data_IF_569957223817
#
_entry.id   IF_569957223817
#
_cell.length_a   1.000
_cell.length_b   1.000
_cell.length_c   1.000
_cell.angle_alpha   90.00
_cell.angle_beta   90.00
_cell.angle_gamma   90.00
#
_symmetry.space_group_name_H-M   'P 1'
#
loop_
_entity.id
_entity.type
_entity.pdbx_description
1 polymer ?
#
# COMPACT_ATOMS: atom_id res chain seq x y z
N UNK A 1 7.47 15.95 -13.43
CA UNK A 1 8.22 15.42 -14.28
C UNK A 1 7.58 14.45 -15.45
N UNK A 2 8.20 14.26 -16.89
CA UNK A 2 7.88 13.75 -17.84
C UNK A 2 8.16 12.14 -17.76
N UNK A 3 7.33 11.53 -18.95
CA UNK A 3 7.01 9.97 -19.06
C UNK A 3 8.51 9.68 -19.28
N UNK A 4 9.15 10.46 -19.96
CA UNK A 4 10.51 9.70 -20.35
C UNK A 4 11.37 9.70 -19.15
N UNK A 5 11.43 10.43 -18.32
CA UNK A 5 12.27 10.75 -17.33
C UNK A 5 11.96 9.88 -16.04
N UNK A 6 10.84 9.46 -16.16
CA UNK A 6 10.55 8.55 -15.18
C UNK A 6 11.04 6.82 -15.82
N UNK A 7 10.69 7.02 -17.13
CA UNK A 7 11.23 5.72 -17.78
C UNK A 7 12.61 4.94 -17.79
N UNK A 8 13.21 6.54 -17.69
CA UNK A 8 14.85 6.33 -17.28
C UNK A 8 15.47 6.03 -16.28
N UNK A 9 14.67 6.44 -15.13
CA UNK A 9 14.88 5.90 -13.61
C UNK A 9 14.67 4.68 -13.38
N UNK A 10 13.03 4.03 -13.82
CA UNK A 10 13.23 2.89 -13.67
C UNK A 10 13.98 1.66 -14.64
N UNK A 11 14.71 2.57 -15.70
CA UNK A 11 15.21 1.39 -15.98
C UNK A 11 16.93 1.35 -16.11
N UNK A 12 16.91 2.92 -15.28
CA UNK A 12 18.46 2.65 -14.41
C UNK A 12 18.19 1.80 -13.15
N UNK A 13 17.40 1.92 -12.45
CA UNK A 13 17.04 1.05 -11.24
C UNK A 13 17.05 -0.51 -11.53
N UNK A 14 16.47 -1.00 -12.70
CA UNK A 14 16.13 -1.94 -13.27
C UNK A 14 17.68 -2.77 -13.68
N UNK A 15 18.40 -1.78 -14.49
CA UNK A 15 20.16 -1.84 -14.58
C UNK A 15 20.71 -2.60 -13.76
N UNK A 16 20.48 -1.97 -12.39
CA UNK A 16 21.32 -1.70 -10.86
C UNK A 16 20.85 -3.63 -10.74
N UNK A 17 20.32 -4.44 -11.00
CA UNK A 17 19.69 -5.14 -10.44
C UNK A 17 20.62 -6.44 -11.70
N UNK A 18 20.93 -6.41 -12.99
CA UNK A 18 21.84 -6.88 -13.86
C UNK A 18 23.34 -6.70 -13.53
N UNK A 19 23.52 -5.30 -13.38
CA UNK A 19 24.97 -4.70 -13.08
C UNK A 19 25.76 -5.49 -11.86
N UNK A 20 25.17 -6.00 -10.48
CA UNK A 20 25.35 -5.93 -8.82
C UNK A 20 24.78 -6.87 -8.32
N UNK A 21 23.87 -7.62 -9.23
CA UNK A 21 22.79 -9.15 -8.69
C UNK A 21 23.10 -10.24 -9.71
N UNK A 22 23.66 -10.26 -10.71
CA UNK A 22 23.23 -11.16 -11.29
C UNK A 22 24.27 -12.47 -11.02
N UNK A 23 25.33 -12.37 -10.57
CA UNK A 23 26.01 -13.50 -9.86
C UNK A 23 25.45 -14.19 -8.98
N UNK A 24 25.13 -13.20 -7.63
CA UNK A 24 24.55 -13.51 -6.53
C UNK A 24 23.24 -14.21 -6.26
N UNK A 25 22.28 -13.80 -6.87
CA UNK A 25 21.08 -13.90 -6.80
C UNK A 25 20.18 -14.47 -8.44
N UNK A 26 18.97 -15.47 -8.06
CA UNK A 26 18.37 -15.75 -9.22
C UNK A 26 17.17 -14.50 -9.75
N UNK A 27 17.42 -14.35 -10.80
CA UNK A 27 16.48 -12.84 -11.35
C UNK A 27 14.80 -13.09 -10.67
N UNK A 28 14.57 -13.78 -10.45
CA UNK A 28 12.84 -13.45 -9.50
C UNK A 28 13.48 -12.95 -7.88
N UNK A 29 14.68 -12.70 -7.32
CA UNK A 29 15.18 -12.20 -6.06
C UNK A 29 16.29 -11.27 -6.47
N UNK A 30 15.86 -10.45 -7.09
CA UNK A 30 16.09 -9.20 -7.56
C UNK A 30 15.78 -8.66 -6.79
N UNK A 31 14.60 -8.33 -6.71
CA UNK A 31 13.07 -7.96 -5.63
C UNK A 31 13.63 -7.18 -4.44
N UNK A 32 13.99 -8.50 -3.74
CA UNK A 32 14.27 -8.19 -2.54
C UNK A 32 15.51 -7.71 -2.02
N UNK A 33 16.22 -7.11 -3.01
CA UNK A 33 17.68 -6.11 -2.52
C UNK A 33 17.17 -4.70 -3.70
N UNK A 34 16.35 -5.02 -4.78
CA UNK A 34 16.53 -3.94 -5.15
C UNK A 34 15.08 -2.72 -4.94
N UNK A 35 14.23 -3.43 -4.24
CA UNK A 35 13.07 -2.89 -3.77
C UNK A 35 13.23 -1.80 -2.70
N UNK A 36 14.01 -2.83 -1.50
CA UNK A 36 14.31 -1.93 -0.15
C UNK A 36 15.30 -0.99 -0.63
N UNK A 37 16.04 -1.78 -1.59
CA UNK A 37 17.08 -0.18 -1.74
C UNK A 37 16.75 1.05 -2.43
N UNK A 38 15.63 0.93 -3.23
CA UNK A 38 14.90 1.86 -3.86
C UNK A 38 14.39 3.01 -2.90
N UNK A 39 13.59 2.07 -1.90
CA UNK A 39 12.81 2.61 -0.59
C UNK A 39 13.71 3.29 0.33
N UNK A 40 15.11 2.85 0.53
CA UNK A 40 15.90 2.98 1.42
C UNK A 40 16.36 4.67 0.80
N UNK A 41 17.09 4.64 -0.32
CA UNK A 41 17.48 5.88 -1.10
C UNK A 41 16.67 6.79 -1.13
N UNK A 42 15.25 6.44 -1.60
CA UNK A 42 14.29 7.43 -1.40
C UNK A 42 14.21 8.39 0.46
N UNK A 43 14.42 7.27 1.31
CA UNK A 43 14.14 7.72 2.00
C UNK A 43 15.13 8.97 2.93
N UNK A 44 16.35 8.20 2.74
CA UNK A 44 17.67 9.11 3.14
C UNK A 44 17.92 9.83 2.65
N UNK A 45 17.77 10.41 1.08
CA UNK A 45 17.49 11.79 0.12
C UNK A 45 16.73 12.73 0.60
N UNK A 46 15.31 12.38 1.42
CA UNK A 46 14.37 13.25 2.23
C UNK A 46 15.40 13.63 3.52
N UNK A 47 15.92 12.73 3.89
CA UNK A 47 16.46 13.14 5.44
C UNK A 47 17.66 14.08 5.56
N UNK A 48 18.15 13.94 4.27
CA UNK A 48 19.66 14.51 3.91
C UNK A 48 19.92 16.40 4.59
N UNK A 49 19.35 16.84 4.46
CA UNK A 49 18.86 18.23 4.72
C UNK A 49 18.52 18.55 6.48
N UNK A 50 17.79 17.47 6.82
CA UNK A 50 17.69 17.42 8.18
C UNK A 50 18.31 16.82 9.07
N UNK A 51 19.21 16.10 8.36
CA UNK A 51 20.22 15.44 9.37
C UNK A 51 20.79 15.50 10.84
N UNK A 52 21.09 16.96 10.58
CA UNK A 52 22.15 17.58 11.61
C UNK A 52 21.21 17.72 12.55
N UNK A 53 20.00 18.46 12.75
CA UNK A 53 18.93 19.02 13.19
C UNK A 53 18.65 17.76 14.53
N UNK A 54 18.33 16.69 13.51
CA UNK A 54 17.79 15.41 14.00
C UNK A 54 18.46 14.83 14.96
N UNK A 55 20.34 15.03 14.85
CA UNK A 55 21.52 14.31 15.62
C UNK A 55 21.40 15.23 17.12
N UNK A 56 21.00 16.55 17.05
CA UNK A 56 21.93 17.17 18.06
C UNK A 56 20.43 17.45 18.40
N UNK A 57 19.22 17.28 17.94
CA UNK A 57 17.52 16.80 18.94
C UNK A 57 17.75 15.47 19.36
N UNK A 58 18.34 14.60 18.90
CA UNK A 58 18.44 13.11 19.65
C UNK A 58 19.59 13.34 20.98
N UNK A 59 20.66 13.85 20.81
CA UNK A 59 21.58 14.43 21.95
C UNK A 59 21.30 15.28 22.49
N UNK A 60 20.68 16.20 22.49
CA UNK A 60 19.64 17.09 23.60
C UNK A 60 18.13 16.00 24.41
N UNK A 61 17.52 15.19 24.11
CA UNK A 61 17.09 14.28 24.51
C UNK A 61 17.63 13.67 25.17
N UNK A 62 18.64 12.78 25.29
CA UNK A 62 19.62 11.68 25.49
C UNK A 62 20.12 12.54 26.98
N UNK A 63 20.41 13.88 26.98
CA UNK A 63 21.09 14.19 28.33
C UNK A 63 20.24 14.87 28.75
N UNK A 64 18.59 14.90 28.73
CA UNK A 64 18.13 15.39 29.52
C UNK A 64 17.24 14.26 29.62
N UNK A 65 17.61 12.85 29.91
CA UNK A 65 17.04 11.45 29.79
C UNK A 65 15.49 11.22 29.59
N UNK A 66 15.24 11.95 28.32
CA UNK A 66 13.68 11.82 28.11
C UNK A 66 13.32 10.18 27.35
N UNK A 67 13.21 9.41 27.85
CA UNK A 67 12.30 8.08 27.26
C UNK A 67 11.34 8.33 25.95
N UNK A 68 10.54 9.02 25.68
CA UNK A 68 9.70 8.98 24.53
C UNK A 68 10.14 9.83 24.06
N UNK A 69 10.94 9.62 22.58
CA UNK A 69 11.66 10.99 21.60
C UNK A 69 10.95 10.83 20.27
N UNK A 70 10.24 10.10 19.83
CA UNK A 70 9.78 9.80 18.51
C UNK A 70 9.31 10.84 17.87
N UNK A 71 7.87 11.89 18.56
CA UNK A 71 7.40 13.18 17.99
C UNK A 71 8.53 14.15 17.96
N UNK A 72 9.31 14.44 19.03
CA UNK A 72 10.23 15.36 18.97
C UNK A 72 11.61 15.06 17.58
N UNK A 73 11.51 13.79 17.48
CA UNK A 73 12.37 13.40 16.31
C UNK A 73 11.93 14.00 15.03
N UNK A 74 10.64 13.37 14.55
CA UNK A 74 9.53 13.52 13.54
C UNK A 74 9.74 15.36 13.34
N UNK A 75 9.19 16.15 14.20
CA UNK A 75 9.52 17.31 14.33
C UNK A 75 10.69 17.93 13.51
N UNK A 76 11.79 17.41 14.20
CA UNK A 76 13.18 18.00 14.35
C UNK A 76 13.48 17.42 12.45
N UNK A 77 13.03 16.16 12.08
CA UNK A 77 13.55 15.40 10.91
C UNK A 77 12.49 16.25 9.80
N UNK A 78 11.53 17.04 10.06
CA UNK A 78 10.41 17.71 9.51
C UNK A 78 9.58 16.44 8.24
N UNK A 79 9.96 15.21 9.23
CA UNK A 79 9.10 14.54 8.32
C UNK A 79 8.63 13.44 9.23
N UNK A 80 7.33 12.50 8.63
CA UNK A 80 6.89 11.72 9.41
C UNK A 80 7.75 10.32 10.15
N UNK A 81 9.05 11.02 9.79
CA UNK A 81 10.17 9.49 9.83
C UNK A 81 11.17 10.13 10.39
N UNK A 82 12.50 9.54 10.92
CA UNK A 82 14.00 10.30 11.30
C UNK A 82 15.18 9.08 11.27
N UNK A 83 16.22 9.71 11.29
CA UNK A 83 16.99 8.46 11.11
C UNK A 83 18.26 9.26 12.21
N UNK A 84 18.48 8.51 13.36
CA UNK A 84 19.60 9.08 14.13
C UNK A 84 20.82 8.34 14.00
N UNK A 85 21.19 7.49 13.24
CA UNK A 85 22.27 7.10 12.88
C UNK A 85 23.45 8.15 12.36
N UNK A 86 24.81 8.57 12.82
CA UNK A 86 25.52 8.79 12.10
C UNK A 86 25.66 8.88 10.95
N UNK A 87 25.45 8.28 10.09
CA UNK A 87 25.76 7.86 8.62
C UNK A 87 24.46 8.68 8.03
N UNK A 88 24.92 8.98 6.61
CA UNK A 88 24.06 8.71 5.42
C UNK A 88 24.36 8.02 4.72
N UNK A 89 23.35 7.90 3.58
CA UNK A 89 23.76 6.39 2.78
C UNK A 89 25.06 7.16 1.80
N UNK A 90 25.50 8.35 1.81
CA UNK A 90 26.95 9.07 1.61
C UNK A 90 27.62 8.62 1.62
N UNK A 91 27.58 8.80 3.41
CA UNK A 91 28.79 8.52 4.15
C UNK A 91 28.96 7.09 3.82
N UNK A 92 28.28 6.06 3.52
CA UNK A 92 28.86 4.94 3.56
C UNK A 92 29.42 4.46 1.97
N UNK A 93 30.15 5.33 1.21
CA UNK A 93 30.45 5.22 0.07
C UNK A 93 32.09 4.77 -0.22
N UNK A 94 32.27 5.35 0.66
CA UNK A 94 34.06 5.27 0.85
C UNK A 94 34.54 4.64 2.46
N UNK A 95 34.64 3.33 2.62
CA UNK A 95 35.19 2.24 3.54
C UNK A 95 36.69 1.80 3.46
N UNK A 96 37.14 1.28 4.66
CA UNK A 96 38.71 0.45 4.35
C UNK A 96 38.41 -0.61 4.43
N UNK A 97 37.25 -1.81 4.67
CA UNK A 97 37.23 -2.50 4.55
C UNK A 97 35.17 -2.98 4.45
N UNK A 98 35.46 -4.48 3.93
CA UNK A 98 33.90 -4.69 3.75
C UNK A 98 33.26 -4.82 4.96
N UNK A 99 33.86 -5.45 6.02
CA UNK A 99 33.45 -5.37 7.10
C UNK A 99 33.15 -4.02 8.05
N UNK A 100 33.84 -3.71 7.77
CA UNK A 100 33.24 -2.04 8.64
C UNK A 100 31.85 -1.31 7.70
N UNK A 101 32.12 -2.01 6.42
CA UNK A 101 31.61 -1.04 5.29
C UNK A 101 30.14 -2.03 6.32
N UNK A 102 29.87 -3.30 6.12
CA UNK A 102 29.14 -4.03 6.64
C UNK A 102 28.38 -3.44 8.05
N UNK A 103 29.73 -3.38 8.97
CA UNK A 103 28.82 -2.85 10.31
C UNK A 103 28.57 -1.44 10.22
N UNK A 104 28.93 -0.33 9.57
CA UNK A 104 28.13 0.84 9.29
C UNK A 104 26.99 0.80 8.27
N UNK A 105 26.75 0.13 8.12
CA UNK A 105 25.40 -0.20 7.24
C UNK A 105 24.18 -0.73 7.95
N UNK A 106 24.88 -1.51 8.55
CA UNK A 106 24.00 -1.75 10.12
C UNK A 106 23.25 -1.25 10.71
N UNK A 107 24.62 -0.41 11.38
CA UNK A 107 24.11 0.88 11.94
C UNK A 107 23.59 2.05 11.14
N UNK A 108 23.53 2.18 10.37
CA UNK A 108 22.60 3.06 9.26
C UNK A 108 21.28 2.26 9.21
N UNK A 109 20.75 1.79 8.93
CA UNK A 109 19.41 1.01 9.05
C UNK A 109 18.97 1.06 10.38
N UNK A 110 19.70 0.65 11.43
CA UNK A 110 19.26 0.54 13.29
C UNK A 110 18.83 2.04 13.44
N UNK A 111 19.52 3.18 12.67
CA UNK A 111 18.82 4.13 13.22
C UNK A 111 17.50 5.31 12.97
N UNK A 112 17.31 4.49 12.24
CA UNK A 112 15.47 4.51 11.84
C UNK A 112 14.41 4.60 12.63
N UNK A 113 13.56 4.86 12.20
CA UNK A 113 12.10 5.24 13.15
C UNK A 113 11.63 3.86 13.33
N UNK A 114 10.67 3.75 14.17
CA UNK A 114 9.89 2.54 14.60
C UNK A 114 9.17 1.65 13.13
N UNK A 115 8.16 3.12 12.64
CA UNK A 115 7.48 2.67 11.43
C UNK A 115 8.24 2.17 9.62
N UNK A 116 9.74 2.73 10.00
CA UNK A 116 10.39 2.85 8.65
C UNK A 116 11.10 1.29 9.08
N UNK A 117 11.69 0.94 10.50
CA UNK A 117 12.16 -0.46 11.07
C UNK A 117 10.78 -1.61 10.50
N UNK A 118 9.77 -1.23 10.77
CA UNK A 118 8.47 -2.04 10.05
C UNK A 118 8.66 -2.43 8.90
N UNK A 119 9.13 -1.59 7.83
CA UNK A 119 9.47 -1.28 6.55
C UNK A 119 10.25 -2.71 6.20
N UNK A 120 11.31 -2.13 6.81
CA UNK A 120 12.57 -2.54 6.69
C UNK A 120 12.60 -4.29 6.80
N UNK A 121 11.65 -4.60 7.88
CA UNK A 121 11.63 -5.91 8.47
C UNK A 121 10.74 -6.54 7.81
N UNK A 122 9.78 -6.06 7.27
CA UNK A 122 8.61 -6.74 5.99
C UNK A 122 9.23 -7.11 4.86
N UNK A 123 10.51 -6.27 4.32
CA UNK A 123 11.42 -5.99 2.85
C UNK A 123 12.36 -7.80 3.40
N UNK A 124 12.45 -7.99 4.39
CA UNK A 124 13.75 -9.14 4.92
C UNK A 124 14.94 -8.16 4.94
N UNK A 125 15.07 -7.08 4.34
CA UNK A 125 16.44 -6.95 3.57
C UNK A 125 17.54 -7.17 4.42
N UNK A 126 17.59 -7.07 5.95
CA UNK A 126 18.72 -7.59 6.87
C UNK A 126 19.14 -8.80 6.79
N UNK A 127 18.33 -9.42 5.85
CA UNK A 127 18.64 -11.46 5.78
C UNK A 127 19.82 -11.37 4.28
N UNK A 128 19.52 -10.09 3.59
CA UNK A 128 20.54 -9.39 2.20
C UNK A 128 21.78 -9.55 2.80
N UNK A 129 21.95 -8.68 3.69
CA UNK A 129 23.14 -8.17 3.64
C UNK A 129 24.18 -9.12 3.87
N UNK A 130 23.91 -10.07 4.82
CA UNK A 130 25.47 -10.84 5.11
C UNK A 130 25.92 -11.62 3.71
N UNK A 131 25.15 -11.72 2.70
CA UNK A 131 25.55 -12.49 1.52
C UNK A 131 26.13 -10.84 0.47
N UNK A 132 25.79 -9.72 0.61
CA UNK A 132 25.81 -8.33 -0.57
C UNK A 132 27.33 -8.24 0.07
N UNK A 133 27.44 -8.58 1.41
CA UNK A 133 28.50 -7.75 2.04
C UNK A 133 29.97 -9.28 1.59
N UNK A 134 29.55 -10.21 1.73
CA UNK A 134 30.68 -11.73 1.60
C UNK A 134 31.29 -11.28 -0.17
N UNK A 135 29.84 -10.88 -0.42
CA UNK A 135 30.14 -10.69 -2.27
C UNK A 135 31.16 -9.45 -2.91
N UNK A 136 31.30 -8.84 -1.59
CA UNK A 136 31.96 -6.94 -2.19
C UNK A 136 30.45 -6.65 -3.25
N UNK A 137 29.59 -7.02 -2.79
CA UNK A 137 28.12 -5.78 -3.69
C UNK A 137 27.84 -4.98 -2.97
N UNK A 138 27.94 -5.24 -1.79
CA UNK A 138 26.96 -3.75 -0.76
C UNK A 138 27.69 -2.24 -1.32
N UNK A 139 28.87 -1.94 -1.19
CA UNK A 139 29.55 -0.82 -1.78
C UNK A 139 29.41 -0.37 -3.60
N UNK A 140 29.08 -1.37 -3.88
CA UNK A 140 28.91 -1.05 -5.42
C UNK A 140 27.18 -0.76 -5.64
N UNK A 141 26.39 -1.57 -4.85
CA UNK A 141 24.56 -1.20 -4.77
C UNK A 141 24.74 0.16 -3.95
N UNK A 142 25.47 0.55 -3.06
CA UNK A 142 25.06 2.13 -2.51
C UNK A 142 25.93 2.99 -3.64
N UNK A 143 26.64 2.19 -4.61
CA UNK A 143 27.55 3.61 -5.94
C UNK A 143 26.15 4.23 -6.43
N UNK A 144 25.41 2.52 -6.88
CA UNK A 144 24.69 2.79 -8.04
C UNK A 144 23.68 3.55 -7.51
N UNK A 145 23.25 3.46 -6.44
CA UNK A 145 21.60 4.19 -5.97
C UNK A 145 22.25 5.70 -5.68
N UNK A 146 23.36 5.90 -5.59
CA UNK A 146 23.80 7.25 -4.90
C UNK A 146 24.53 8.00 -6.44
N UNK A 147 24.32 7.31 -7.24
CA UNK A 147 24.82 7.84 -9.41
C UNK A 147 23.76 9.14 -9.16
N UNK A 148 24.95 9.95 -9.70
CA UNK A 148 24.21 11.12 -10.36
C UNK A 148 23.53 11.12 -11.28
N UNK A 149 23.29 10.51 -12.29
CA UNK A 149 22.23 10.33 -13.59
C UNK A 149 20.56 9.79 -12.90
N UNK A 150 20.81 9.72 -12.38
CA UNK A 150 19.30 9.58 -11.48
C UNK A 150 18.92 10.52 -10.16
N UNK A 151 17.69 10.93 -9.94
CA UNK A 151 17.32 11.84 -8.54
C UNK A 151 16.21 11.14 -8.18
N UNK A 152 16.25 10.89 -7.31
CA UNK A 152 14.96 10.46 -6.11
C UNK A 152 14.90 11.35 -5.01
N UNK A 153 15.37 12.40 -5.10
CA UNK A 153 14.74 13.75 -4.35
C UNK A 153 13.89 14.05 -5.01
N UNK A 154 12.81 14.78 -4.16
CA UNK A 154 11.68 15.99 -4.24
C UNK A 154 11.90 16.85 -4.97
N UNK A 155 12.93 17.16 -4.70
CA UNK A 155 14.26 18.49 -4.98
C UNK A 155 14.43 18.14 -6.38
N UNK A 156 14.78 19.55 -6.91
CA UNK A 156 15.43 19.27 -8.51
C UNK A 156 17.04 19.42 -8.06
N UNK A 157 17.78 18.78 -8.97
CA UNK A 157 19.48 18.76 -8.82
C UNK A 157 19.77 19.88 -9.98
N UNK A 158 20.24 20.94 -10.02
CA UNK A 158 20.55 22.16 -10.76
C UNK A 158 22.13 22.13 -10.89
N UNK A 159 22.28 22.41 -12.30
CA UNK A 159 23.34 22.74 -12.74
C UNK A 159 24.50 24.28 -11.88
N UNK A 160 25.62 24.05 -11.92
CA UNK A 160 26.86 25.64 -12.04
C UNK A 160 25.49 26.88 -11.96
N UNK A 161 25.37 26.70 -13.55
CA UNK A 161 24.54 28.08 -13.96
C UNK A 161 22.85 27.86 -13.48
N UNK A 162 22.72 27.14 -12.58
CA UNK A 162 20.84 27.46 -12.15
C UNK A 162 20.04 26.86 -12.92
N UNK A 163 20.14 25.95 -13.97
CA UNK A 163 19.35 25.25 -14.90
C UNK A 163 19.36 23.94 -14.18
N UNK A 164 18.08 23.12 -14.46
CA UNK A 164 17.93 21.93 -13.84
C UNK A 164 18.47 20.89 -14.47
N UNK A 165 19.29 20.42 -13.86
CA UNK A 165 20.05 18.42 -14.24
C UNK A 165 19.09 17.83 -14.49
N UNK A 166 18.35 17.23 -13.11
CA UNK A 166 17.39 16.93 -13.24
C UNK A 166 16.41 17.07 -12.03
N UNK A 167 14.73 17.08 -13.06
CA UNK A 167 13.44 17.78 -11.89
C UNK A 167 13.70 17.06 -10.62
N UNK A 168 12.90 17.64 -9.76
CA UNK A 168 13.10 16.64 -8.64
C UNK A 168 11.79 15.45 -8.95
N UNK A 169 11.38 14.61 -8.29
CA UNK A 169 10.68 13.28 -8.24
C UNK A 169 9.82 13.62 -6.96
N UNK A 170 8.55 14.17 -7.52
CA UNK A 170 7.28 14.00 -6.88
C UNK A 170 6.88 13.00 -6.52
N UNK A 171 5.73 12.66 -5.23
CA UNK A 171 5.00 11.53 -4.20
C UNK A 171 4.58 10.94 -5.63
N UNK A 172 3.81 11.17 -6.47
CA UNK A 172 2.72 10.44 -7.67
C UNK A 172 4.05 9.94 -8.61
N UNK A 173 5.36 10.64 -9.01
CA UNK A 173 5.87 10.16 -9.86
C UNK A 173 6.72 9.04 -9.31
N UNK A 174 7.23 9.13 -7.65
CA UNK A 174 7.76 8.21 -7.34
C UNK A 174 6.80 6.68 -7.04
N UNK A 175 5.61 7.01 -6.77
CA UNK A 175 4.63 6.13 -6.80
C UNK A 175 4.58 5.16 -8.13
N UNK A 176 4.98 5.82 -9.32
CA UNK A 176 5.02 5.40 -10.93
C UNK A 176 6.62 4.24 -10.45
N UNK A 177 7.37 5.19 -10.06
CA UNK A 177 8.68 4.18 -10.58
C UNK A 177 9.02 2.55 -9.70
N UNK A 178 7.80 2.96 -8.17
CA UNK A 178 7.61 1.98 -7.40
C UNK A 178 6.80 0.97 -8.79
N UNK A 179 5.62 1.24 -8.57
CA UNK A 179 4.49 0.45 -9.86
C UNK A 179 5.49 -0.28 -11.06
N UNK A 180 5.86 0.56 -11.35
CA UNK A 180 6.59 0.09 -12.67
C UNK A 180 7.47 -1.16 -12.44
N UNK A 181 8.30 -0.88 -11.45
CA UNK A 181 9.25 -1.87 -10.69
C UNK A 181 9.19 -3.18 -10.00
N UNK A 182 8.01 -3.05 -9.70
CA UNK A 182 6.94 -4.56 -9.15
C UNK A 182 6.70 -4.49 -10.55
N UNK A 183 5.85 -4.60 -11.39
CA UNK A 183 5.40 -4.89 -12.39
C UNK A 183 6.46 -5.38 -13.84
N UNK A 184 7.43 -5.17 -13.55
CA UNK A 184 8.58 -5.69 -14.16
C UNK A 184 9.25 -7.00 -13.59
N UNK A 185 8.94 -7.12 -12.48
CA UNK A 185 9.62 -7.92 -11.16
C UNK A 185 8.16 -9.01 -11.39
N UNK A 186 7.44 -8.86 -11.50
CA UNK A 186 5.93 -9.66 -11.58
C UNK A 186 5.85 -10.68 -13.09
N UNK A 187 6.44 -9.41 -13.93
CA UNK A 187 6.62 -10.49 -15.31
C UNK A 187 7.79 -11.30 -15.15
N UNK A 188 8.70 -10.77 -15.09
CA UNK A 188 10.02 -11.92 -15.01
C UNK A 188 10.01 -13.09 -14.00
N UNK A 189 8.71 -13.13 -12.95
CA UNK A 189 8.84 -13.91 -12.07
C UNK A 189 7.49 -15.10 -12.58
N UNK A 190 6.44 -14.13 -13.72
CA UNK A 190 5.27 -14.84 -14.56
C UNK A 190 4.32 -15.76 -12.79
N UNK A 191 4.11 -14.42 -12.34
CA UNK A 191 3.06 -14.42 -11.36
C UNK A 191 1.82 -13.81 -12.17
N UNK A 192 0.67 -14.91 -11.79
CA UNK A 192 -0.99 -14.47 -11.88
C UNK A 192 -1.00 -13.04 -10.95
N UNK A 193 -0.97 -11.96 -12.26
CA UNK A 193 -0.68 -10.57 -12.00
C UNK A 193 -1.59 -9.77 -11.70
N UNK A 194 -2.72 -10.28 -11.65
CA UNK A 194 -4.72 -9.72 -11.67
C UNK A 194 -4.59 -9.78 -10.07
N UNK A 195 -4.14 -10.28 -9.33
CA UNK A 195 -4.62 -9.99 -7.81
C UNK A 195 -3.19 -8.84 -7.26
N UNK A 196 -2.65 -8.53 -8.08
CA UNK A 196 -1.22 -7.46 -7.34
C UNK A 196 -1.22 -5.69 -7.50
N UNK A 197 -2.48 -6.20 -8.89
CA UNK A 197 -1.99 -4.64 -9.95
C UNK A 197 -3.42 -4.38 -10.01
N UNK A 198 -4.33 -2.87 -9.87
CA UNK A 198 -5.11 -2.38 -10.25
C UNK A 198 -4.51 -1.31 -11.30
N UNK A 199 -5.16 -1.30 -12.37
CA UNK A 199 -4.94 -0.49 -13.85
C UNK A 199 -5.24 0.84 -13.00
N UNK A 200 -4.35 2.07 -13.19
CA UNK A 200 -5.00 3.44 -12.61
C UNK A 200 -6.10 4.04 -13.49
N UNK A 201 -7.04 3.45 -14.65
CA UNK A 201 -7.88 4.14 -15.12
C UNK A 201 -9.26 3.42 -14.05
N UNK A 202 -9.06 1.57 -14.61
CA UNK A 202 -10.05 1.03 -13.31
C UNK A 202 -10.51 1.96 -11.96
N UNK A 203 -9.01 1.90 -11.25
CA UNK A 203 -9.15 3.03 -10.39
C UNK A 203 -9.67 3.98 -10.02
N UNK A 204 -9.39 5.36 -11.01
CA UNK A 204 -10.36 6.05 -11.47
C UNK A 204 -11.67 5.94 -11.52
N UNK A 205 -12.33 4.93 -12.45
CA UNK A 205 -13.32 4.83 -12.83
C UNK A 205 -14.26 4.27 -11.40
N UNK A 206 -13.69 3.30 -10.12
CA UNK A 206 -14.49 2.97 -8.63
C UNK A 206 -14.23 3.91 -8.09
N UNK A 207 -13.27 5.10 -7.84
CA UNK A 207 -13.74 6.26 -7.19
C UNK A 207 -14.56 6.85 -7.80
N UNK A 208 -14.82 7.69 -8.33
CA UNK A 208 -15.60 8.50 -9.52
C UNK A 208 -16.85 7.96 -9.18
N UNK A 209 -16.96 6.28 -9.52
CA UNK A 209 -18.18 5.86 -8.91
C UNK A 209 -18.96 5.66 -7.60
N UNK A 210 -18.01 5.89 -6.43
CA UNK A 210 -18.47 5.98 -5.26
C UNK A 210 -18.55 7.46 -4.97
N UNK A 211 -17.71 8.59 -5.50
CA UNK A 211 -18.20 9.71 -5.27
C UNK A 211 -18.85 10.98 -6.15
N UNK A 212 -18.78 11.14 -7.56
CA UNK A 212 -19.82 11.63 -8.28
C UNK A 212 -21.41 11.22 -8.13
N UNK A 213 -21.94 10.12 -8.00
CA UNK A 213 -23.43 10.43 -7.64
C UNK A 213 -23.86 11.20 -6.01
N UNK A 214 -23.18 11.59 -4.96
CA UNK A 214 -22.93 11.72 -3.61
C UNK A 214 -22.33 13.33 -3.79
N UNK A 215 -21.78 14.06 -4.90
CA UNK A 215 -20.69 14.62 -4.67
C UNK A 215 -21.46 15.86 -4.26
N UNK A 216 -22.77 16.37 -4.34
CA UNK A 216 -23.45 17.50 -4.06
C UNK A 216 -23.70 17.24 -2.88
N UNK A 217 -23.81 16.08 -2.17
CA UNK A 217 -23.88 16.42 -0.67
C UNK A 217 -22.46 15.67 0.05
N UNK A 218 -21.25 15.89 -0.60
CA UNK A 218 -19.98 15.92 0.11
C UNK A 218 -19.83 17.28 0.90
N UNK A 219 -19.58 17.71 2.15
CA UNK A 219 -19.17 18.58 3.14
C UNK A 219 -18.11 18.82 2.98
N UNK A 220 -17.26 20.01 3.92
CA UNK A 220 -16.10 20.19 4.24
C UNK A 220 -16.10 19.24 5.84
N UNK A 221 -14.94 18.91 5.63
CA UNK A 221 -14.57 18.36 6.92
C UNK A 221 -13.76 16.53 6.49
N UNK A 222 -13.94 15.98 7.44
CA UNK A 222 -12.75 14.99 7.27
C UNK A 222 -13.59 13.06 6.90
N UNK A 223 -12.98 12.65 5.86
CA UNK A 223 -13.39 11.45 5.30
C UNK A 223 -12.40 10.47 5.59
N UNK A 224 -13.16 9.24 6.01
CA UNK A 224 -12.46 8.07 6.08
C UNK A 224 -12.55 6.87 5.00
N UNK A 225 -11.23 6.14 4.18
CA UNK A 225 -11.75 5.57 3.01
C UNK A 225 -10.41 4.52 3.44
N UNK A 226 -11.46 3.38 3.15
CA UNK A 226 -11.15 1.86 3.57
C UNK A 226 -10.36 0.94 2.21
N UNK A 227 -9.47 -0.11 2.08
CA UNK A 227 -8.94 -0.50 1.60
C UNK A 227 -8.46 -2.06 2.01
N UNK A 228 -9.13 -3.12 1.96
CA UNK A 228 -9.02 -4.25 2.91
C UNK A 228 -7.95 -5.07 2.08
N UNK A 229 -7.64 -5.49 1.15
CA UNK A 229 -6.90 -5.77 0.21
C UNK A 229 -5.56 -4.83 -0.60
N UNK A 230 -5.32 -3.78 0.29
CA UNK A 230 -4.65 -2.52 -0.67
C UNK A 230 -3.67 -2.86 -1.46
N UNK A 231 -2.71 -3.71 -1.50
CA UNK A 231 -2.11 -3.86 -2.43
C UNK A 231 -0.76 -2.29 -1.96
N UNK A 232 -0.26 -2.27 -2.40
CA UNK A 232 0.82 -0.88 -2.76
C UNK A 232 0.05 0.39 -2.04
N UNK A 233 -1.28 0.64 -1.75
CA UNK A 233 -1.93 1.32 -1.27
C UNK A 233 -2.40 2.56 -2.71
N UNK A 234 -2.05 2.42 -3.96
CA UNK A 234 -2.19 3.23 -5.16
C UNK A 234 -3.52 3.76 -5.52
N UNK A 235 -4.28 2.55 -5.20
CA UNK A 235 -6.04 2.48 -5.12
C UNK A 235 -6.80 3.89 -4.00
N UNK A 236 -6.00 3.58 -2.55
CA UNK A 236 -6.30 4.94 -1.51
C UNK A 236 -5.83 5.93 -1.66
N UNK A 237 -4.98 6.08 -2.88
CA UNK A 237 -4.28 7.61 -2.87
C UNK A 237 -4.87 8.14 -4.20
N UNK A 238 -5.20 7.11 -4.98
CA UNK A 238 -6.00 7.88 -6.58
C UNK A 238 -7.16 8.21 -5.77
N UNK A 239 -8.23 7.46 -5.21
CA UNK A 239 -9.47 7.69 -4.44
C UNK A 239 -9.12 9.35 -3.87
N UNK A 240 -8.03 9.50 -2.73
CA UNK A 240 -8.38 10.50 -2.32
C UNK A 240 -7.83 11.90 -3.16
N UNK A 241 -7.11 11.66 -4.31
CA UNK A 241 -7.05 12.74 -5.01
C UNK A 241 -8.29 13.07 -5.72
N UNK A 242 -9.03 11.93 -6.28
CA UNK A 242 -10.07 12.46 -7.07
C UNK A 242 -11.52 13.13 -5.96
N UNK A 243 -11.45 12.34 -4.55
CA UNK A 243 -12.18 13.22 -3.61
C UNK A 243 -12.38 14.57 -3.34
N UNK A 244 -10.39 14.89 -3.58
CA UNK A 244 -9.97 16.64 -2.93
C UNK A 244 -10.72 17.23 -4.18
N UNK A 245 -9.77 16.50 -5.40
CA UNK A 245 -10.46 17.61 -6.65
C UNK A 245 -12.04 17.89 -6.77
N UNK A 246 -12.94 16.99 -6.66
CA UNK A 246 -14.22 16.80 -6.40
C UNK A 246 -14.76 17.99 -5.46
N UNK A 247 -14.26 17.87 -4.60
CA UNK A 247 -14.41 19.06 -3.47
C UNK A 247 -14.05 20.53 -3.86
N UNK A 248 -12.69 20.58 -4.15
CA UNK A 248 -12.29 21.52 -4.69
C UNK A 248 -13.13 22.34 -5.64
N UNK A 249 -13.31 21.61 -6.63
CA UNK A 249 -14.53 22.06 -8.20
C UNK A 249 -16.17 22.40 -7.20
N UNK A 250 -16.23 22.29 -6.04
CA UNK A 250 -17.66 22.44 -4.94
C UNK A 250 -17.04 23.57 -3.95
N UNK A 251 -15.94 24.21 -4.25
CA UNK A 251 -15.17 25.09 -2.74
C UNK A 251 -15.62 24.40 -1.56
N UNK A 252 -15.37 23.03 -1.90
CA UNK A 252 -15.52 22.66 -0.34
C UNK A 252 -13.90 22.14 0.14
N UNK A 253 -13.56 22.03 1.52
CA UNK A 253 -12.09 21.71 1.85
C UNK A 253 -12.93 20.20 2.47
N UNK A 254 -11.99 19.22 2.36
CA UNK A 254 -11.66 17.82 2.51
C UNK A 254 -10.78 17.64 2.71
N UNK A 255 -10.60 16.60 4.33
CA UNK A 255 -9.49 16.22 4.89
C UNK A 255 -9.73 14.59 4.22
N UNK A 256 -8.75 13.26 4.29
CA UNK A 256 -8.92 12.20 4.39
C UNK A 256 -8.02 11.43 5.15
N UNK A 257 -8.68 10.84 5.98
CA UNK A 257 -7.62 9.36 6.56
C UNK A 257 -7.96 7.97 5.83
N UNK A 258 -6.73 7.66 5.34
CA UNK A 258 -6.32 6.35 4.57
C UNK A 258 -6.32 5.62 5.66
N UNK A 259 -7.19 3.99 5.46
CA UNK A 259 -6.79 3.01 5.92
C UNK A 259 -6.73 1.92 5.25
N UNK A 260 -5.72 0.93 5.48
CA UNK A 260 -5.14 -0.46 4.17
C UNK A 260 -4.89 -1.45 5.06
N UNK A 261 -5.02 -2.74 4.44
CA UNK A 261 -5.14 -3.83 4.95
C UNK A 261 -4.40 -4.98 4.16
N UNK A 262 -3.10 -5.38 3.80
CA UNK A 262 -2.36 -6.22 3.22
C UNK A 262 -1.50 -7.21 3.52
N UNK A 263 -1.74 -7.69 2.78
CA UNK A 263 -1.63 -9.80 3.68
C UNK A 263 0.64 -9.51 3.66
N UNK A 264 0.88 -9.77 2.50
CA UNK A 264 1.94 -9.83 2.01
C UNK A 264 2.97 -8.83 1.95
N UNK A 265 4.09 -8.90 2.93
CA UNK A 265 4.66 -8.46 3.81
C UNK A 265 5.69 -7.41 2.55
N UNK A 266 6.03 -7.95 1.25
CA UNK A 266 6.94 -6.67 0.69
C UNK A 266 6.05 -6.02 -0.18
N UNK A 267 4.64 -6.33 -0.35
CA UNK A 267 3.81 -5.04 -1.01
C UNK A 267 2.79 -3.94 0.27
N UNK A 268 2.50 -4.61 1.38
CA UNK A 268 2.78 -3.72 2.30
C UNK A 268 4.21 -2.82 2.72
N UNK A 269 4.83 -2.78 2.81
CA UNK A 269 6.13 -2.27 3.01
C UNK A 269 6.24 -1.42 1.89
N UNK A 270 6.23 -1.32 0.77
CA UNK A 270 6.39 -0.20 -0.25
C UNK A 270 5.01 0.23 -0.31
N UNK A 271 3.96 -0.07 0.08
CA UNK A 271 2.82 0.67 0.51
C UNK A 271 2.84 1.57 1.34
N UNK A 272 3.17 1.18 2.55
CA UNK A 272 3.62 2.03 4.05
C UNK A 272 4.92 2.83 3.70
N UNK A 273 5.89 2.61 3.01
CA UNK A 273 6.96 3.38 2.40
C UNK A 273 6.23 4.68 0.88
N UNK A 274 5.72 4.41 0.46
CA UNK A 274 4.71 5.74 -0.14
C UNK A 274 4.05 6.10 0.46
N UNK A 275 3.29 6.15 1.36
CA UNK A 275 2.24 6.77 2.87
C UNK A 275 3.28 7.62 3.55
N UNK A 276 4.24 6.86 4.03
CA UNK A 276 5.07 8.06 4.84
C UNK A 276 5.90 9.19 3.94
N UNK A 277 6.10 8.44 2.87
CA UNK A 277 6.48 9.64 1.67
C UNK A 277 5.71 11.04 1.43
N UNK A 278 4.67 10.56 1.42
CA UNK A 278 3.36 11.06 0.93
C UNK A 278 2.73 12.43 1.77
N UNK A 279 3.37 12.66 3.38
CA UNK A 279 3.52 13.72 3.98
C UNK A 279 2.33 13.94 4.46
N UNK A 280 1.69 12.38 4.46
CA UNK A 280 0.21 11.78 5.42
C UNK A 280 0.75 10.85 6.58
N UNK A 281 2.03 11.38 7.63
CA UNK A 281 2.75 10.61 8.45
C UNK A 281 1.73 10.07 9.11
N UNK A 282 0.52 10.31 9.46
CA UNK A 282 -0.80 9.75 10.40
C UNK A 282 -1.05 8.85 9.63
N UNK A 283 -1.32 8.78 8.08
CA UNK A 283 -1.93 7.94 7.56
C UNK A 283 -0.83 6.19 7.15
N UNK A 284 0.16 7.17 6.97
CA UNK A 284 1.10 5.80 6.94
C UNK A 284 1.07 4.88 8.34
N UNK A 285 0.43 5.38 9.82
CA UNK A 285 0.22 4.46 10.93
C UNK A 285 -1.00 3.62 10.84
N UNK A 286 -1.72 4.20 9.78
CA UNK A 286 -3.33 3.17 9.52
C UNK A 286 -3.32 2.12 8.33
N UNK A 287 -1.79 1.89 7.97
CA UNK A 287 -1.47 0.86 7.02
C UNK A 287 -1.34 -0.28 7.90
N UNK A 288 -1.77 -1.69 7.89
CA UNK A 288 -1.46 -2.61 8.50
C UNK A 288 -1.10 -3.94 7.48
N UNK A 289 -0.24 -4.49 7.72
CA UNK A 289 0.56 -5.88 6.84
C UNK A 289 1.45 -6.70 7.17
N UNK A 290 1.33 -7.33 6.78
CA UNK A 290 2.13 -8.88 7.10
C UNK A 290 1.51 -10.27 6.53
N UNK A 291 2.26 -11.31 6.89
CA UNK A 291 1.24 -12.52 6.95
C UNK A 291 0.94 -12.89 7.60
N UNK A 292 0.42 -12.01 8.88
CA UNK A 292 -0.27 -12.39 10.35
C UNK A 292 -1.41 -11.40 10.26
N UNK A 293 -1.11 -10.54 9.03
CA UNK A 293 -2.46 -9.75 8.88
C UNK A 293 -3.88 -10.06 8.06
N UNK A 294 -4.00 -11.11 8.04
CA UNK A 294 -5.30 -11.37 6.61
C UNK A 294 -6.44 -10.92 7.00
N UNK A 295 -6.93 -10.09 6.12
CA UNK A 295 -8.46 -9.31 6.29
C UNK A 295 -9.18 -10.24 7.15
N UNK A 296 -9.60 -11.46 6.33
CA UNK A 296 -10.53 -12.38 6.90
C UNK A 296 -10.18 -13.32 8.15
N UNK A 297 -8.96 -13.44 8.63
CA UNK A 297 -8.98 -14.42 9.89
C UNK A 297 -8.96 -12.96 10.88
N UNK A 298 -7.62 -12.18 10.51
CA UNK A 298 -7.40 -10.95 11.82
C UNK A 298 -7.43 -9.50 10.92
N UNK A 299 -8.70 -9.21 11.19
CA UNK A 299 -9.23 -7.75 10.64
C UNK A 299 -8.62 -6.97 11.79
N UNK A 300 -8.17 -6.07 10.61
CA UNK A 300 -6.92 -4.84 11.29
C UNK A 300 -8.07 -3.86 11.84
N UNK A 301 -8.78 -3.71 11.43
CA UNK A 301 -10.16 -2.55 12.16
C UNK A 301 -11.06 -3.16 12.09
N UNK A 302 -12.03 -3.56 13.26
CA UNK A 302 -12.93 -4.77 13.29
C UNK A 302 -14.11 -3.90 13.98
N UNK A 303 -13.66 -2.40 14.65
CA UNK A 303 -14.70 -1.49 15.31
C UNK A 303 -14.69 0.02 14.42
N UNK A 304 -13.95 -0.29 13.40
CA UNK A 304 -13.72 1.00 12.43
C UNK A 304 -15.09 1.39 11.56
N UNK A 305 -15.81 1.90 10.99
CA UNK A 305 -16.63 2.26 10.06
C UNK A 305 -16.33 3.62 8.73
N UNK A 306 -16.32 3.54 8.03
CA UNK A 306 -16.15 4.23 6.76
C UNK A 306 -16.63 4.63 5.92
N UNK A 307 -16.52 5.92 4.94
CA UNK A 307 -17.50 6.53 4.67
C UNK A 307 -17.10 5.91 3.19
N UNK A 308 -16.60 5.78 2.87
CA UNK A 308 -15.79 5.57 1.19
C UNK A 308 -15.31 4.23 1.39
N UNK A 309 -15.14 3.02 0.57
CA UNK A 309 -14.17 1.88 0.39
C UNK A 309 -14.25 1.68 -0.80
N UNK A 310 -13.25 0.69 -1.43
CA UNK A 310 -12.95 0.47 -2.43
C UNK A 310 -11.47 -0.05 -2.70
N UNK A 311 -11.78 -1.51 -3.31
CA UNK A 311 -10.76 -2.66 -2.97
C UNK A 311 -10.64 -3.66 -3.98
N UNK A 312 -9.71 -4.53 -4.21
CA UNK A 312 -9.68 -5.35 -5.46
C UNK A 312 -8.84 -6.49 -5.10
N UNK A 313 -9.93 -7.57 -4.17
CA UNK A 313 -9.30 -8.50 -3.57
C UNK A 313 -8.67 -9.62 -4.53
N UNK A 314 -8.21 -10.88 -4.07
CA UNK A 314 -8.09 -11.70 -5.17
C UNK A 314 -9.01 -12.84 -5.35
N UNK A 315 -8.88 -13.22 -6.58
CA UNK A 315 -9.93 -14.10 -7.76
C UNK A 315 -9.69 -15.31 -7.39
N UNK A 316 -10.96 -15.83 -6.87
CA UNK A 316 -11.03 -17.27 -6.37
C UNK A 316 -9.61 -18.06 -5.85
N UNK A 317 -9.52 -17.48 -5.00
CA UNK A 317 -8.45 -17.91 -4.04
C UNK A 317 -8.88 -18.69 -2.78
N UNK A 318 -8.60 -20.01 -2.11
CA UNK A 318 -8.45 -20.18 -1.51
C UNK A 318 -8.44 -19.89 -0.03
N UNK A 319 -9.44 -19.76 1.14
CA UNK A 319 -9.71 -18.88 2.29
C UNK A 319 -9.57 -20.20 3.08
N UNK A 320 -9.42 -21.56 2.69
CA UNK A 320 -8.98 -22.64 3.74
C UNK A 320 -7.95 -22.35 5.02
N UNK A 321 -7.22 -22.00 4.83
CA UNK A 321 -6.13 -21.30 6.19
C UNK A 321 -6.76 -20.44 7.26
N UNK A 322 -7.96 -19.52 6.47
CA UNK A 322 -8.49 -18.17 7.15
C UNK A 322 -9.63 -19.16 8.00
N UNK A 323 -10.70 -19.56 7.49
CA UNK A 323 -11.24 -20.66 7.97
C UNK A 323 -10.66 -21.43 8.87
N UNK A 324 -9.62 -22.36 8.89
CA UNK A 324 -9.13 -23.28 9.87
C UNK A 324 -9.00 -21.82 11.56
N UNK A 325 -8.25 -20.96 10.88
CA UNK A 325 -8.02 -20.07 12.17
C UNK A 325 -9.50 -19.62 12.56
N UNK A 326 -9.84 -19.18 12.05
CA UNK A 326 -11.78 -18.79 12.63
C UNK A 326 -12.40 -19.72 13.02
N UNK A 327 -12.12 -21.51 13.56
CA UNK A 327 -12.70 -22.11 14.42
C UNK A 327 -13.04 -23.20 13.09
N UNK A 328 -12.95 -23.06 12.17
CA UNK A 328 -13.81 -24.27 11.05
C UNK A 328 -15.15 -23.58 10.64
N UNK A 329 -15.79 -24.51 9.81
CA UNK A 329 -17.10 -24.75 8.96
C UNK A 329 -17.82 -24.69 10.06
N UNK A 330 -17.92 -25.16 11.35
CA UNK A 330 -19.14 -25.12 12.37
C UNK A 330 -18.48 -24.54 13.57
N UNK A 331 -17.04 -24.04 13.75
CA UNK A 331 -17.14 -23.29 14.64
C UNK A 331 -17.09 -21.21 14.92
N UNK A 332 -16.74 -20.94 13.41
CA UNK A 332 -17.04 -19.60 13.57
C UNK A 332 -18.10 -18.50 13.77
N UNK A 333 -17.76 -17.73 14.77
CA UNK A 333 -18.92 -16.97 15.33
C UNK A 333 -18.23 -15.19 14.89
N UNK A 334 -17.93 -15.14 13.75
CA UNK A 334 -17.57 -13.87 13.81
C UNK A 334 -18.55 -12.88 13.45
N UNK A 335 -19.23 -12.14 13.91
CA UNK A 335 -20.07 -10.87 13.55
C UNK A 335 -20.30 -10.50 12.18
N UNK A 336 -19.40 -10.31 11.23
CA UNK A 336 -19.20 -9.98 9.86
C UNK A 336 -19.55 -11.16 8.81
N UNK A 337 -19.67 -12.70 8.96
CA UNK A 337 -20.13 -13.28 8.22
C UNK A 337 -21.24 -14.57 9.13
N UNK A 338 -21.24 -14.86 10.19
CA UNK A 338 -22.63 -15.20 10.55
C UNK A 338 -23.51 -14.15 11.30
N UNK A 339 -24.16 -13.79 10.34
CA UNK A 339 -25.31 -12.62 10.67
C UNK A 339 -26.62 -12.81 11.56
N UNK A 340 -27.49 -12.36 11.83
CA UNK A 340 -29.11 -11.85 11.47
C UNK A 340 -29.35 -11.61 10.08
N UNK A 341 -30.36 -12.38 9.66
CA UNK A 341 -30.97 -11.66 8.27
C UNK A 341 -32.40 -12.18 7.75
N UNK A 342 -33.42 -11.99 7.46
CA UNK A 342 -34.75 -12.52 7.53
C UNK A 342 -35.15 -13.42 8.07
N UNK A 343 -35.19 -13.07 9.33
CA UNK A 343 -35.90 -13.89 10.49
C UNK A 343 -34.85 -14.92 11.10
N UNK A 344 -33.83 -15.57 10.37
CA UNK A 344 -32.55 -16.56 10.52
C UNK A 344 -31.29 -15.25 11.38
N UNK A 345 -31.13 -16.08 12.66
CA UNK A 345 -30.60 -15.33 13.37
C UNK A 345 -28.98 -16.17 13.25
N UNK A 346 -28.87 -17.23 12.91
CA UNK A 346 -27.64 -17.69 11.84
C UNK A 346 -26.92 -17.65 10.83
N UNK A 347 -28.00 -16.59 9.76
CA UNK A 347 -27.64 -16.73 8.79
C UNK A 347 -26.03 -16.97 8.17
N UNK A 348 -25.75 -17.47 7.33
CA UNK A 348 -24.26 -17.98 7.27
C UNK A 348 -24.02 -17.21 5.78
N UNK A 349 -23.23 -16.00 5.88
CA UNK A 349 -22.19 -15.99 4.94
C UNK A 349 -21.26 -16.67 4.12
N UNK A 350 -21.17 -17.59 4.81
CA UNK A 350 -19.25 -18.48 4.47
C UNK A 350 -19.41 -19.21 3.04
N UNK A 351 -18.61 -18.67 2.19
CA UNK A 351 -18.12 -19.40 0.93
C UNK A 351 -18.19 -20.26 1.00
N UNK A 352 -17.50 -21.34 -0.15
CA UNK A 352 -17.12 -22.41 -0.36
C UNK A 352 -15.45 -21.99 -0.01
N UNK A 353 -14.78 -22.45 0.85
CA UNK A 353 -13.10 -22.46 1.08
C UNK A 353 -12.50 -22.16 0.15
N UNK A 354 -12.34 -22.93 -0.72
CA UNK A 354 -12.00 -22.43 -2.45
C UNK A 354 -12.19 -21.38 -2.88
N UNK A 355 -12.79 -20.54 -2.84
CA UNK A 355 -12.76 -19.62 -3.04
C UNK A 355 -13.60 -18.33 -2.02
N UNK A 356 -12.72 -17.41 -1.52
CA UNK A 356 -12.58 -16.01 -0.52
C UNK A 356 -13.17 -15.11 -0.99
N UNK A 357 -13.47 -14.36 -2.50
CA UNK A 357 -13.48 -13.15 -2.76
C UNK A 357 -14.55 -12.82 -2.40
N UNK A 358 -15.68 -13.13 -2.05
CA UNK A 358 -16.98 -12.22 -1.58
C UNK A 358 -16.89 -11.95 -0.25
N UNK A 359 -15.99 -12.48 0.44
CA UNK A 359 -16.18 -12.33 2.20
C UNK A 359 -15.05 -11.35 2.28
N UNK A 360 -14.46 -10.62 1.08
CA UNK A 360 -13.74 -9.04 1.33
C UNK A 360 -14.99 -8.68 1.53
N UNK A 361 -15.84 -8.83 0.56
CA UNK A 361 -16.73 -7.68 0.34
C UNK A 361 -17.74 -7.72 1.73
N UNK A 362 -18.35 -8.58 1.88
CA UNK A 362 -18.77 -8.53 3.32
C UNK A 362 -18.15 -8.32 4.44
N UNK A 363 -16.63 -8.13 4.51
CA UNK A 363 -15.73 -7.17 5.33
C UNK A 363 -16.19 -6.37 4.88
N UNK A 364 -16.09 -5.86 3.80
CA UNK A 364 -16.49 -4.01 3.61
C UNK A 364 -18.02 -3.63 4.22
N UNK A 365 -18.80 -4.61 3.90
CA UNK A 365 -20.31 -4.29 4.40
C UNK A 365 -20.44 -4.07 5.70
N UNK A 366 -19.42 -4.90 6.63
CA UNK A 366 -19.60 -4.48 8.17
C UNK A 366 -19.20 -3.34 8.62
N UNK A 367 -18.67 -2.87 8.01
CA UNK A 367 -17.97 -1.59 8.18
C UNK A 367 -18.46 -0.31 7.51
N UNK A 368 -19.60 -0.39 7.46
CA UNK A 368 -20.63 1.09 6.72
C UNK A 368 -20.94 1.66 7.87
N UNK A 369 -20.84 3.02 7.36
CA UNK A 369 -21.44 3.87 8.61
C UNK A 369 -23.09 4.13 8.56
N UNK A 370 -23.59 3.99 9.82
CA UNK A 370 -25.57 3.57 9.24
C UNK A 370 -25.99 4.83 9.68
N UNK A 371 -24.93 5.56 11.03
CA UNK A 371 -25.85 7.01 11.69
C UNK A 371 -25.57 8.20 10.61
N UNK A 372 -25.42 8.49 9.37
CA UNK A 372 -24.45 9.59 8.91
C UNK A 372 -25.24 9.97 7.74
N UNK A 373 -25.52 11.18 7.31
CA UNK A 373 -26.53 11.38 5.71
C UNK A 373 -25.78 11.37 4.72
N UNK A 374 -24.50 10.33 4.35
CA UNK A 374 -24.08 10.09 3.38
C UNK A 374 -23.89 8.40 3.35
N UNK A 375 -23.77 8.04 4.93
CA UNK A 375 -23.52 6.18 5.10
C UNK A 375 -22.36 6.06 4.20
N UNK A 376 -22.54 4.86 3.75
CA UNK A 376 -20.99 4.41 2.97
C UNK A 376 -21.35 4.09 1.70
N UNK A 377 -20.35 4.24 0.60
CA UNK A 377 -20.58 3.90 -0.93
C UNK A 377 -19.03 3.01 -0.69
N UNK A 378 -19.11 1.73 -1.37
CA UNK A 378 -18.32 0.73 -1.40
C UNK A 378 -18.07 0.89 -3.15
N UNK A 379 -16.90 0.18 -4.05
CA UNK A 379 -16.97 -0.37 -5.38
C UNK A 379 -15.97 -1.32 -5.23
N UNK A 380 -16.33 -2.58 -5.29
CA UNK A 380 -15.17 -3.87 -5.34
C UNK A 380 -14.79 -4.47 -6.45
N UNK A 381 -13.84 -4.67 -7.15
CA UNK A 381 -13.52 -5.35 -7.93
C UNK A 381 -13.97 -7.23 -8.23
N UNK A 382 -14.23 -7.85 -8.99
CA UNK A 382 -14.81 -8.87 -8.56
C UNK A 382 -14.81 -9.72 -10.24
N UNK A 383 -14.38 -10.99 -10.31
CA UNK A 383 -14.82 -11.85 -11.30
C UNK A 383 -16.23 -12.11 -11.67
N UNK A 384 -16.33 -13.27 -12.63
CA UNK A 384 -17.96 -13.23 -12.94
C UNK A 384 -18.65 -14.31 -12.03
N UNK A 385 -17.50 -15.38 -11.07
CA UNK A 385 -17.95 -16.01 -9.85
C UNK A 385 -18.98 -15.46 -9.28
N UNK A 386 -18.68 -13.94 -8.63
CA UNK A 386 -19.47 -13.14 -7.74
C UNK A 386 -21.13 -13.61 -8.45
N UNK A 387 -21.37 -13.25 -9.33
CA UNK A 387 -22.44 -12.83 -9.80
C UNK A 387 -23.68 -14.48 -9.94
N UNK A 388 -23.16 -15.84 -9.98
CA UNK A 388 -23.76 -16.82 -10.39
C UNK A 388 -23.62 -17.74 -9.77
N UNK A 389 -21.71 -17.93 -8.94
CA UNK A 389 -21.66 -19.23 -8.26
C UNK A 389 -22.71 -19.26 -6.75
N UNK A 390 -22.71 -20.16 -6.35
CA UNK A 390 -23.76 -20.83 -5.29
C UNK A 390 -24.70 -21.46 -5.27
N UNK A 391 -25.23 -22.47 -5.24
CA UNK A 391 -27.05 -22.79 -5.09
C UNK A 391 -27.63 -21.91 -3.92
N UNK A 392 -28.61 -22.05 -4.21
CA UNK A 392 -29.40 -21.68 -2.98
C UNK A 392 -29.56 -21.97 -1.66
N UNK A 393 -29.51 -20.82 -0.66
CA UNK A 393 -28.88 -21.21 0.47
C UNK A 393 -26.95 -21.24 0.86
N UNK A 394 -26.76 -21.25 0.26
CA UNK A 394 -25.15 -20.86 0.38
C UNK A 394 -24.42 -20.06 0.18
N UNK A 395 -23.48 -19.59 0.77
CA UNK A 395 -22.89 -18.23 1.35
C UNK A 395 -22.63 -16.90 -0.03
N UNK A 396 -22.44 -17.80 -1.14
CA UNK A 396 -22.63 -16.80 -2.36
C UNK A 396 -23.73 -16.27 -2.48
N UNK A 397 -24.48 -17.37 -2.45
CA UNK A 397 -26.35 -17.50 -2.91
C UNK A 397 -26.64 -16.12 -1.81
N UNK A 398 -26.17 -16.15 -0.41
CA UNK A 398 -26.75 -15.88 0.82
C UNK A 398 -26.00 -14.17 0.64
N UNK A 399 -24.87 -13.99 0.39
CA UNK A 399 -24.26 -12.83 0.32
C UNK A 399 -25.34 -11.88 -0.91
N UNK A 400 -25.69 -12.53 -1.82
CA UNK A 400 -25.82 -11.98 -2.94
C UNK A 400 -27.65 -11.53 -2.48
N UNK A 401 -28.27 -12.45 -1.68
CA UNK A 401 -29.89 -12.01 -1.53
C UNK A 401 -29.22 -11.21 -0.19
N UNK A 402 -28.39 -10.91 0.54
CA UNK A 402 -28.49 -10.14 1.65
C UNK A 402 -28.69 -8.61 0.94
N UNK A 403 -27.50 -8.34 0.22
CA UNK A 403 -27.06 -7.08 -0.26
C UNK A 403 -28.40 -6.88 -1.29
N UNK A 404 -29.22 -7.53 -1.81
CA UNK A 404 -30.16 -6.93 -2.63
C UNK A 404 -31.81 -6.93 -1.51
N UNK A 405 -32.08 -8.19 -0.57
CA UNK A 405 -32.75 -7.50 -0.04
C UNK A 405 -32.73 -6.38 1.33
N UNK A 406 -31.78 -5.76 1.08
CA UNK A 406 -31.41 -4.75 2.20
C UNK A 406 -31.40 -3.56 1.00
N UNK A 407 -31.63 -3.59 -0.36
CA UNK A 407 -31.75 -2.89 -1.23
C UNK A 407 -30.32 -1.82 -1.41
N UNK A 408 -29.00 -2.62 -0.73
CA UNK A 408 -27.60 -1.84 -0.82
C UNK A 408 -27.10 -1.95 -2.60
N UNK A 409 -27.34 -3.03 -3.31
CA UNK A 409 -26.73 -3.07 -4.53
C UNK A 409 -27.12 -1.90 -5.66
N UNK A 410 -26.62 -1.13 -6.10
CA UNK A 410 -26.92 0.09 -6.54
C UNK A 410 -26.15 -0.10 -8.11
N UNK A 411 -25.49 -0.54 -7.97
CA UNK A 411 -24.26 -1.25 -9.72
C UNK A 411 -24.18 -2.05 -9.86
N UNK A 412 -23.80 -2.66 -11.24
CA UNK A 412 -22.88 -4.05 -11.58
C UNK A 412 -22.66 -3.18 -12.60
N UNK A 413 -21.07 -3.01 -12.99
CA UNK A 413 -20.04 -2.69 -14.11
C UNK A 413 -19.59 -3.81 -14.66
N UNK A 414 -19.51 -3.92 -16.04
CA UNK A 414 -18.89 -5.07 -16.54
C UNK A 414 -17.88 -4.01 -17.30
N UNK A 415 -16.45 -4.56 -17.32
CA UNK A 415 -14.86 -3.88 -17.59
C UNK A 415 -14.52 -4.74 -18.88
N UNK A 416 -13.89 -3.66 -19.63
CA UNK A 416 -13.15 -4.53 -20.97
C UNK A 416 -12.31 -5.42 -20.37
N UNK A 417 -12.63 -6.73 -21.45
CA UNK A 417 -11.61 -7.60 -21.13
C UNK A 417 -9.89 -7.21 -21.55
N UNK A 418 -8.89 -8.55 -20.99
CA UNK A 418 -7.58 -7.64 -20.72
C UNK A 418 -7.22 -6.61 -20.18
N UNK A 419 -8.42 -5.90 -19.56
CA UNK A 419 -8.11 -4.49 -18.97
C UNK A 419 -6.93 -4.61 -17.89
N UNK A 420 -7.27 -5.90 -17.04
CA UNK A 420 -6.04 -5.90 -16.18
C UNK A 420 -4.89 -7.23 -16.72
N UNK A 421 -3.26 -6.53 -16.18
CA UNK A 421 -2.45 -7.20 -16.69
C UNK A 421 -2.55 -8.60 -16.56
N UNK A 422 -2.41 -9.38 -17.43
CA UNK A 422 -2.11 -11.62 -17.51
C UNK A 422 -3.10 -11.85 -17.33
N UNK A 423 -4.59 -11.41 -17.34
CA UNK A 423 -5.33 -12.13 -17.31
C UNK A 423 -6.84 -11.47 -17.94
N UNK A 424 -7.25 -12.51 -18.78
CA UNK A 424 -8.52 -12.68 -19.60
C UNK A 424 -10.35 -12.90 -19.55
N UNK A 425 -9.60 -12.98 -18.30
CA UNK A 425 -11.10 -13.10 -17.30
C UNK A 425 -12.10 -11.59 -17.69
N UNK A 426 -13.03 -11.59 -17.41
CA UNK A 426 -14.16 -10.58 -17.16
C UNK A 426 -14.26 -10.86 -15.84
N UNK A 427 -14.08 -8.92 -15.68
CA UNK A 427 -14.33 -8.93 -14.32
C UNK A 427 -15.21 -7.63 -14.60
N UNK A 428 -15.88 -7.35 -13.09
CA UNK A 428 -16.74 -6.32 -12.93
C UNK A 428 -16.79 -5.22 -11.15
N UNK A 429 -17.01 -4.22 -11.63
CA UNK A 429 -17.54 -3.57 -10.65
C UNK A 429 -18.68 -3.40 -9.45
N UNK A 430 -18.73 -4.28 -8.58
CA UNK A 430 -20.32 -3.71 -7.88
C UNK A 430 -19.80 -2.77 -6.74
N UNK A 431 -21.02 -1.58 -7.30
CA UNK A 431 -21.35 -0.15 -6.81
C UNK A 431 -22.62 -0.87 -5.95
N UNK A 432 -22.09 0.11 -4.19
CA UNK A 432 -23.17 -0.34 -3.08
C UNK A 432 -23.04 0.38 -2.28
N UNK A 433 -24.36 1.24 -1.82
CA UNK A 433 -24.50 2.29 -1.11
C UNK A 433 -25.85 1.38 0.18
N UNK A 434 -25.51 2.06 0.83
CA UNK A 434 -26.70 2.21 2.23
C UNK A 434 -27.53 3.43 2.08
N UNK A 435 -27.51 4.16 1.19
CA UNK A 435 -28.30 5.38 1.25
C UNK A 435 -28.33 5.89 -0.15
N UNK A 436 -29.45 4.85 -0.79
CA UNK A 436 -30.38 5.17 -2.27
C UNK A 436 -31.10 6.24 -1.71
N UNK A 437 -31.27 7.07 -2.83
CA UNK A 437 -32.49 7.93 -2.85
C UNK A 437 -33.71 7.46 -2.77
N UNK A 438 -34.58 7.73 -2.69
CA UNK A 438 -35.93 7.45 -2.89
C UNK A 438 -36.88 7.56 -4.04
#
# INVERSE_FOLDING_TARGET
MNENNLNWIVNFIWGIADDVLRDLYVRGKYRDVILPMTVLRRLDVVLEPTKQDVLDMKAALDRADIRNQDQPLREAARQAFYNTSKFTLRDLRSRASQQQLKADFEAYLDGFSPNVQDILDNFEFRNQIPRLSKADALGKLIEKFLDPSINLSPNPVLNGNGSVKHPGLDNHGMGTVFEELIRRFNEENNEEAGEHWTPRDAVKLMARLIFLPVADRIESGTYLLYDGACGTGGMLTVAEEELRQLAEGRDKQVATHLYGQEINAETYAIAKADFLLKGEGDAADNLVGGPEYSTLANDAFPAREFDFMLSNPPYGKSWKSDLERMGGKSGIKDPRFVIEHAGDPEYSLLTRSSDGQMLFLVNMLSKMKHDTRLGSRIAEVHNGSSLFTGDAGQGESNIRRWIIENDWLEAIVALPLNMFYNTGIATYIWVITNRKPE
#
